data_IF_251677609686
#
_entry.id   IF_251677609686
#
_cell.length_a   1.000
_cell.length_b   1.000
_cell.length_c   1.000
_cell.angle_alpha   90.00
_cell.angle_beta   90.00
_cell.angle_gamma   90.00
#
_symmetry.space_group_name_H-M   'P 1'
#
loop_
_entity.id
_entity.type
_entity.pdbx_description
1 polymer ?
#
# COMPACT_ATOMS: atom_id res chain seq x y z
N UNK A 1 -0.96 19.85 -1.11
CA UNK A 1 -0.02 19.23 -2.02
C UNK A 1 1.33 18.83 -0.94
N UNK A 2 1.70 19.56 -0.86
CA UNK A 2 2.81 19.17 -0.24
C UNK A 2 2.91 17.96 1.28
N UNK A 3 2.03 17.98 2.05
CA UNK A 3 1.51 16.83 2.90
C UNK A 3 1.32 15.54 2.43
N UNK A 4 0.42 15.46 1.53
CA UNK A 4 0.01 14.15 0.57
C UNK A 4 0.73 13.30 0.30
N UNK A 5 1.96 13.98 -0.62
CA UNK A 5 3.27 13.33 -0.80
C UNK A 5 3.95 12.97 0.41
N UNK A 6 4.43 13.59 1.45
CA UNK A 6 4.78 13.56 2.76
C UNK A 6 4.53 11.67 3.30
N UNK A 7 2.84 12.39 3.43
CA UNK A 7 1.96 11.18 3.82
C UNK A 7 2.63 9.64 3.28
N UNK A 8 2.39 10.04 1.64
CA UNK A 8 2.96 8.28 0.92
C UNK A 8 4.02 8.06 0.97
N UNK A 9 5.23 9.25 1.03
CA UNK A 9 6.61 8.40 1.47
C UNK A 9 6.63 8.02 2.87
N UNK A 10 5.72 8.62 3.88
CA UNK A 10 5.97 7.81 5.40
C UNK A 10 5.28 6.85 5.07
N UNK A 11 4.33 6.43 4.32
CA UNK A 11 3.43 5.23 4.46
C UNK A 11 4.18 4.13 3.16
N UNK A 12 4.89 4.06 2.33
CA UNK A 12 5.79 3.54 1.84
C UNK A 12 7.21 3.31 2.30
N UNK A 13 7.56 3.91 3.24
CA UNK A 13 8.52 3.77 3.98
C UNK A 13 8.53 2.54 5.50
N UNK A 14 7.61 2.81 6.26
CA UNK A 14 6.68 2.39 6.89
C UNK A 14 6.33 0.49 6.10
N UNK A 15 5.53 0.65 5.44
CA UNK A 15 5.31 -0.61 4.42
C UNK A 15 6.65 -1.07 4.53
N UNK A 16 7.65 -0.76 4.13
CA UNK A 16 8.97 -1.51 3.35
C UNK A 16 9.43 -1.94 4.71
N UNK A 17 9.62 -1.26 5.73
CA UNK A 17 10.02 -2.02 7.04
C UNK A 17 9.56 -2.77 7.54
N UNK A 18 7.85 -3.12 7.55
CA UNK A 18 6.76 -3.99 7.69
C UNK A 18 7.40 -5.14 6.97
N UNK A 19 7.98 -4.96 5.57
CA UNK A 19 8.01 -6.40 4.80
C UNK A 19 9.22 -6.91 5.65
N UNK A 20 10.30 -5.89 5.72
CA UNK A 20 11.84 -6.09 5.94
C UNK A 20 11.73 -6.83 7.77
N UNK A 21 10.85 -6.80 8.10
CA UNK A 21 10.51 -7.37 9.50
C UNK A 21 10.08 -9.35 8.73
N UNK A 22 9.36 -9.08 8.32
CA UNK A 22 8.34 -10.09 7.77
C UNK A 22 9.15 -11.08 7.34
N UNK A 23 10.15 -10.48 6.43
CA UNK A 23 11.12 -11.44 5.44
C UNK A 23 12.49 -11.62 5.99
N UNK A 24 12.89 -11.00 7.08
CA UNK A 24 14.11 -11.21 8.11
C UNK A 24 13.55 -10.42 9.38
N UNK A 25 13.12 -11.60 10.04
CA UNK A 25 12.76 -11.16 11.36
C UNK A 25 13.78 -10.92 12.32
N UNK A 26 13.77 -10.24 13.04
CA UNK A 26 14.57 -9.66 13.99
C UNK A 26 15.65 -8.50 13.76
N UNK A 27 15.74 -7.82 12.54
CA UNK A 27 16.64 -7.28 12.05
C UNK A 27 15.84 -5.56 12.52
N UNK A 28 14.66 -5.41 12.67
CA UNK A 28 14.40 -3.88 12.88
C UNK A 28 14.46 -4.12 14.98
N UNK A 29 14.36 -5.25 15.60
CA UNK A 29 14.50 -5.08 16.89
C UNK A 29 15.95 -5.24 17.43
N UNK A 30 16.33 -5.40 16.27
CA UNK A 30 18.32 -5.05 16.45
C UNK A 30 18.90 -3.77 16.34
N UNK A 31 17.73 -3.47 15.69
CA UNK A 31 17.87 -1.35 15.37
C UNK A 31 17.30 -0.80 16.42
N UNK A 32 16.61 -1.14 17.67
CA UNK A 32 16.01 -0.79 18.72
C UNK A 32 13.97 -0.70 18.27
N UNK A 33 14.05 -0.84 17.12
CA UNK A 33 12.47 -0.04 16.22
C UNK A 33 11.83 -1.32 16.66
N UNK A 34 10.81 -1.48 17.68
CA UNK A 34 9.72 -2.45 18.27
C UNK A 34 8.85 -1.94 17.01
N UNK A 35 8.65 -3.32 16.54
CA UNK A 35 7.48 -3.36 15.50
C UNK A 35 6.39 -2.92 15.62
N UNK A 36 5.48 -3.38 16.65
CA UNK A 36 3.86 -2.90 17.25
C UNK A 36 4.19 -1.61 16.74
N UNK A 37 5.43 -0.37 17.24
CA UNK A 37 4.89 1.16 16.61
C UNK A 37 4.75 1.40 15.02
N UNK A 38 5.40 0.90 14.21
CA UNK A 38 5.12 0.61 12.36
C UNK A 38 3.51 -0.10 12.15
N UNK A 39 2.97 -1.04 13.07
CA UNK A 39 1.91 -1.01 12.95
C UNK A 39 0.57 0.13 13.46
N UNK A 40 0.90 0.98 14.60
CA UNK A 40 0.24 1.66 15.41
C UNK A 40 0.57 3.31 14.24
N UNK A 41 1.80 3.57 14.01
CA UNK A 41 1.82 4.40 12.56
C UNK A 41 1.07 3.95 11.20
N UNK A 42 1.51 2.97 10.67
CA UNK A 42 0.19 2.36 9.87
C UNK A 42 -1.36 2.71 10.39
N UNK A 43 -1.58 2.40 10.91
CA UNK A 43 -2.96 2.94 11.67
C UNK A 43 -3.20 4.50 11.66
N UNK A 44 -2.18 5.26 12.29
CA UNK A 44 -2.26 6.67 12.24
C UNK A 44 -2.29 7.23 10.87
N UNK A 45 -1.44 6.67 9.63
CA UNK A 45 -1.74 6.79 8.50
C UNK A 45 -2.87 7.02 7.59
N UNK A 46 -3.27 5.51 7.81
CA UNK A 46 -4.99 5.09 7.29
C UNK A 46 -5.59 5.89 8.12
N UNK A 47 -5.74 5.92 9.22
CA UNK A 47 -6.94 7.38 10.00
C UNK A 47 -6.82 8.79 9.25
N UNK A 48 -5.51 9.35 9.26
CA UNK A 48 -4.92 10.63 8.33
C UNK A 48 -5.72 10.84 7.16
N UNK A 49 -5.53 9.30 6.46
CA UNK A 49 -5.85 9.52 5.02
C UNK A 49 -6.98 9.73 4.77
N UNK A 50 -8.07 8.81 5.55
CA UNK A 50 -9.84 8.67 5.94
C UNK A 50 -10.42 10.46 6.44
N UNK A 51 -9.56 10.87 7.78
CA UNK A 51 -9.66 12.19 7.89
C UNK A 51 -10.05 12.98 6.86
N UNK A 52 -9.18 12.95 5.83
CA UNK A 52 -8.58 14.01 5.88
C UNK A 52 -8.81 13.79 3.87
N UNK A 53 -9.48 13.22 4.01
CA UNK A 53 -10.23 12.63 2.61
C UNK A 53 -10.46 14.12 1.62
N UNK A 54 -9.84 14.03 0.57
CA UNK A 54 -10.59 15.06 -0.55
C UNK A 54 -10.67 14.44 -1.88
N UNK A 55 -11.90 14.56 -2.39
CA UNK A 55 -12.13 14.19 -3.45
C UNK A 55 -11.73 14.50 -4.82
N UNK A 56 -11.24 15.38 -4.85
CA UNK A 56 -10.57 16.61 -5.42
C UNK A 56 -9.39 16.07 -6.05
N UNK A 57 -8.70 15.61 -5.41
CA UNK A 57 -7.54 14.59 -4.85
C UNK A 57 -7.21 13.41 -5.17
N UNK A 58 -7.93 12.68 -5.05
CA UNK A 58 -8.31 11.53 -5.17
C UNK A 58 -8.92 10.97 -7.08
N UNK A 59 -9.46 12.22 -7.28
CA UNK A 59 -9.56 12.32 -9.06
C UNK A 59 -8.55 12.02 -9.75
N UNK A 60 -7.55 13.11 -9.36
CA UNK A 60 -6.43 13.56 -9.53
C UNK A 60 -5.22 12.52 -9.41
N UNK A 61 -5.08 11.49 -8.52
CA UNK A 61 -4.40 10.54 -7.92
C UNK A 61 -4.76 9.22 -7.96
N UNK A 62 -6.24 8.72 -8.23
CA UNK A 62 -6.52 7.85 -7.47
C UNK A 62 -5.88 6.66 -8.25
N UNK A 63 -5.82 6.30 -9.90
CA UNK A 63 -5.40 5.40 -10.14
C UNK A 63 -4.07 5.25 -10.31
N UNK A 64 -2.90 6.19 -9.83
CA UNK A 64 -1.25 6.67 -9.88
C UNK A 64 -1.21 5.88 -8.65
N UNK A 65 -1.74 6.38 -7.56
CA UNK A 65 -1.85 5.98 -6.46
C UNK A 65 -1.66 4.66 -5.99
N UNK A 66 -3.18 4.55 -6.89
CA UNK A 66 -3.52 2.81 -6.35
C UNK A 66 -2.32 1.66 -7.08
N UNK A 67 -1.55 2.24 -8.39
CA UNK A 67 -1.27 1.28 -8.87
C UNK A 67 0.37 1.43 -8.02
N UNK A 68 0.67 2.52 -7.66
CA UNK A 68 1.87 2.63 -6.69
C UNK A 68 1.72 1.85 -5.60
N UNK A 69 0.91 1.84 -4.82
CA UNK A 69 0.77 1.13 -3.41
C UNK A 69 0.22 -0.01 -4.05
N UNK A 70 0.23 -0.59 -5.35
CA UNK A 70 0.11 -2.23 -5.57
C UNK A 70 1.25 -2.67 -5.84
N UNK A 71 2.12 -2.19 -7.16
CA UNK A 71 3.13 -2.58 -7.23
C UNK A 71 4.62 -2.34 -7.31
N UNK A 72 4.32 -1.42 -5.87
CA UNK A 72 5.82 -1.15 -5.22
C UNK A 72 6.20 -2.70 -4.20
N UNK A 73 5.22 -2.26 -3.15
CA UNK A 73 5.24 -3.69 -2.33
C UNK A 73 5.50 -4.70 -3.06
N UNK A 74 5.18 -5.20 -4.20
CA UNK A 74 5.29 -6.42 -4.47
C UNK A 74 6.88 -6.41 -5.24
N UNK A 75 7.00 -5.59 -5.92
CA UNK A 75 9.01 -5.28 -6.20
C UNK A 75 9.44 -5.34 -4.95
N UNK A 76 9.18 -4.56 -3.83
CA UNK A 76 9.79 -4.86 -2.58
C UNK A 76 10.03 -6.41 -2.16
N UNK A 77 8.83 -6.48 -1.91
CA UNK A 77 8.33 -8.52 -1.90
C UNK A 77 9.73 -9.50 -2.87
N UNK A 78 9.48 -8.88 -4.17
CA UNK A 78 10.36 -10.02 -5.30
C UNK A 78 11.69 -9.51 -5.06
N UNK A 79 11.78 -8.42 -4.14
CA UNK A 79 13.74 -7.97 -4.07
C UNK A 79 14.00 -8.86 -2.99
N UNK A 80 13.09 -9.07 -1.92
CA UNK A 80 13.24 -9.21 -0.22
C UNK A 80 13.64 -10.70 -0.69
N UNK A 81 13.29 -11.28 -1.25
CA UNK A 81 12.66 -12.95 -1.53
C UNK A 81 14.07 -13.27 -2.29
N UNK A 82 14.67 -12.24 -3.53
CA UNK A 82 15.77 -12.48 -4.00
C UNK A 82 17.13 -12.23 -3.59
N UNK A 83 17.15 -11.85 -2.17
CA UNK A 83 18.38 -11.41 -1.22
C UNK A 83 18.15 -12.31 -0.48
N UNK A 84 16.96 -13.67 -0.31
CA UNK A 84 17.16 -14.84 0.55
C UNK A 84 16.53 -14.87 1.99
N UNK A 85 15.19 -13.82 1.97
CA UNK A 85 14.46 -13.72 2.57
C UNK A 85 13.39 -15.03 2.73
N UNK A 86 12.72 -15.16 4.05
CA UNK A 86 11.34 -16.05 3.75
C UNK A 86 11.09 -14.78 4.79
N UNK A 87 9.27 -14.70 4.22
CA UNK A 87 8.16 -14.56 4.52
C UNK A 87 7.64 -15.61 5.93
N UNK A 88 8.00 -14.85 7.45
CA UNK A 88 7.48 -15.37 8.69
C UNK A 88 6.04 -15.93 8.48
N UNK A 89 5.24 -14.98 7.90
CA UNK A 89 3.89 -14.70 7.92
C UNK A 89 2.78 -15.41 6.69
N UNK A 90 3.79 -15.83 6.21
CA UNK A 90 3.49 -17.06 4.30
C UNK A 90 2.88 -15.75 3.42
N UNK A 91 2.74 -14.41 3.77
CA UNK A 91 2.76 -13.11 2.63
C UNK A 91 3.80 -13.39 1.99
N UNK A 92 4.44 -14.25 1.27
CA UNK A 92 5.11 -14.38 -0.22
C UNK A 92 4.26 -14.48 -1.20
N UNK A 93 5.14 -13.79 -2.10
CA UNK A 93 5.23 -13.95 -3.73
C UNK A 93 4.36 -15.04 -4.21
N UNK A 94 5.10 -16.52 -3.39
CA UNK A 94 4.46 -17.82 -3.28
C UNK A 94 2.92 -18.17 -2.84
N UNK A 95 2.43 -17.39 -2.43
CA UNK A 95 1.40 -17.51 -1.36
C UNK A 95 0.22 -17.19 -2.40
N UNK A 96 -1.17 -18.51 -2.65
CA UNK A 96 -1.94 -17.61 -3.16
C UNK A 96 -3.25 -16.72 -2.65
N UNK A 97 -2.98 -17.02 -1.47
CA UNK A 97 -4.08 -15.46 -0.32
C UNK A 97 -3.59 -14.34 -0.97
N UNK A 98 -2.42 -14.06 -1.06
CA UNK A 98 -1.72 -12.75 -1.54
C UNK A 98 -2.54 -12.31 -3.19
N UNK A 99 -2.23 -13.02 -3.96
CA UNK A 99 -2.84 -12.76 -4.79
C UNK A 99 -4.50 -12.87 -5.06
N UNK A 100 -5.20 -13.50 -4.47
CA UNK A 100 -6.57 -13.04 -3.93
C UNK A 100 -6.61 -11.78 -3.20
N UNK A 101 -6.21 -11.58 -2.27
CA UNK A 101 -6.59 -9.85 -1.39
C UNK A 101 -5.82 -8.94 -2.91
N UNK A 102 -5.15 -9.10 -3.56
CA UNK A 102 -4.46 -8.09 -4.94
C UNK A 102 -5.50 -8.36 -5.77
N UNK A 103 -5.88 -9.09 -6.39
CA UNK A 103 -6.65 -9.17 -7.49
C UNK A 103 -8.12 -8.96 -7.40
N UNK A 104 -8.74 -8.89 -5.67
CA UNK A 104 -10.12 -8.01 -5.04
C UNK A 104 -9.56 -5.95 -4.95
N UNK A 105 -8.41 -5.88 -4.20
CA UNK A 105 -8.05 -4.75 -4.16
C UNK A 105 -7.75 -3.84 -6.14
N UNK A 106 -7.62 -4.63 -7.08
CA UNK A 106 -7.02 -4.48 -8.20
C UNK A 106 -8.54 -4.02 -9.02
N UNK A 107 -9.35 -5.33 -8.90
CA UNK A 107 -10.57 -5.41 -8.97
C UNK A 107 -11.77 -3.99 -8.83
N UNK A 108 -11.97 -3.61 -7.06
CA UNK A 108 -12.45 -2.99 -6.75
C UNK A 108 -11.77 -1.48 -7.58
N UNK A 109 -10.55 -1.36 -7.39
CA UNK A 109 -9.78 0.10 -8.17
C UNK A 109 -10.58 0.10 -9.56
N UNK A 110 -10.20 -0.63 -10.55
CA UNK A 110 -10.83 -0.47 -11.67
C UNK A 110 -12.78 -0.59 -11.90
N UNK A 111 -13.42 -1.02 -10.95
CA UNK A 111 -14.59 -0.63 -10.65
C UNK A 111 -14.95 0.85 -10.63
N UNK A 112 -14.16 1.04 -9.50
CA UNK A 112 -14.64 2.82 -9.38
C UNK A 112 -13.99 3.31 -10.65
N UNK A 113 -12.90 3.35 -11.02
CA UNK A 113 -12.49 4.03 -12.47
C UNK A 113 -13.58 4.05 -13.25
N UNK A 114 -14.19 3.00 -13.42
CA UNK A 114 -15.31 2.65 -14.15
C UNK A 114 -16.54 3.54 -14.35
N UNK A 115 -16.65 3.58 -12.45
CA UNK A 115 -17.97 4.22 -12.16
C UNK A 115 -17.91 6.14 -12.56
N UNK A 116 -16.55 6.68 -12.55
CA UNK A 116 -16.27 7.76 -12.30
C UNK A 116 -16.36 8.55 -13.58
N UNK A 117 -15.58 7.40 -14.74
CA UNK A 117 -16.43 7.40 -16.33
C UNK A 117 -17.72 7.81 -16.93
N UNK A 118 -18.31 6.68 -15.67
CA UNK A 118 -19.80 6.81 -16.92
C UNK A 118 -20.46 7.68 -16.18
N UNK A 119 -20.00 8.37 -15.48
CA UNK A 119 -20.29 9.86 -14.26
C UNK A 119 -20.30 10.97 -14.82
N UNK A 120 -18.80 11.21 -15.54
CA UNK A 120 -18.36 12.21 -16.34
C UNK A 120 -19.16 12.36 -17.73
N UNK A 121 -19.40 11.33 -17.96
CA UNK A 121 -20.17 11.27 -19.73
C UNK A 121 -21.58 11.83 -19.48
N UNK A 122 -22.30 11.37 -18.55
CA UNK A 122 -23.63 12.09 -17.94
C UNK A 122 -23.68 13.48 -17.84
N UNK A 123 -22.57 13.88 -17.06
CA UNK A 123 -22.67 15.32 -16.92
C UNK A 123 -22.95 16.41 -18.20
N UNK A 124 -22.60 15.81 -19.54
CA UNK A 124 -22.29 16.33 -20.75
C UNK A 124 -23.20 16.27 -21.91
N UNK A 125 -24.34 15.83 -21.71
CA UNK A 125 -25.56 15.20 -22.45
C UNK A 125 -26.88 16.26 -21.90
#
# INVERSE_FOLDING_TARGET
>A
MKAYWLLGIVLLVDMTLLLVDDYFPGVLSSLGIPVWSLYVLLGILVLVSLLTHNPELEKRFGLHALLLLTIYPMLVMVLLALLGGESESGLSVTSPLLWIIWGAVLWMGWRDYQKDKEQDGQATE
#
